data_IF_059580526615
#
_entry.id   IF_059580526615
#
_cell.length_a   1.000
_cell.length_b   1.000
_cell.length_c   1.000
_cell.angle_alpha   90.00
_cell.angle_beta   90.00
_cell.angle_gamma   90.00
#
_symmetry.space_group_name_H-M   'P 1'
#
loop_
_entity.id
_entity.type
_entity.pdbx_description
1 polymer ?
#
# COMPACT_ATOMS: atom_id res chain seq x y z
N UNK A 1 -0.31 10.10 -0.13
CA UNK A 1 -0.27 11.42 -0.32
C UNK A 1 0.90 11.31 -1.38
N UNK A 2 0.30 11.61 -2.98
CA UNK A 2 1.67 11.83 -3.24
C UNK A 2 3.07 13.16 -3.90
N UNK A 3 2.14 13.79 -2.67
CA UNK A 3 3.48 14.91 -2.39
C UNK A 3 3.60 14.95 -0.91
N UNK A 4 3.93 13.78 -0.33
CA UNK A 4 4.19 13.81 1.04
C UNK A 4 5.95 13.52 0.87
N UNK A 5 6.81 14.17 2.36
CA UNK A 5 8.33 14.15 2.24
C UNK A 5 8.68 12.94 2.03
N UNK A 6 7.89 11.69 2.31
CA UNK A 6 8.15 10.13 1.91
C UNK A 6 8.56 9.84 0.82
N UNK A 7 7.47 10.67 -0.24
CA UNK A 7 7.32 10.09 -1.59
C UNK A 7 8.63 10.97 -2.28
N UNK A 8 8.62 12.33 -1.99
CA UNK A 8 9.72 13.13 -2.01
C UNK A 8 11.28 12.79 -2.29
N UNK A 9 11.37 11.56 -0.85
CA UNK A 9 12.37 11.08 -0.36
C UNK A 9 12.95 9.73 -1.35
N UNK A 10 11.76 9.54 -1.83
CA UNK A 10 11.83 7.91 -2.83
C UNK A 10 12.27 8.41 -4.00
N UNK A 11 11.77 9.59 -4.53
CA UNK A 11 11.77 10.51 -5.63
C UNK A 11 13.27 10.84 -5.88
N UNK A 12 13.59 11.55 -4.83
CA UNK A 12 15.31 12.21 -4.82
C UNK A 12 16.47 10.73 -4.84
N UNK A 13 16.43 9.79 -3.90
CA UNK A 13 16.69 8.70 -3.96
C UNK A 13 16.91 7.50 -5.08
N UNK A 14 15.59 7.65 -5.77
CA UNK A 14 15.93 6.81 -7.34
C UNK A 14 16.00 7.51 -8.46
N UNK A 15 16.21 8.71 -8.56
CA UNK A 15 16.60 9.85 -9.50
C UNK A 15 15.13 10.17 -10.33
N UNK A 16 14.07 9.93 -9.59
CA UNK A 16 12.73 10.23 -10.27
C UNK A 16 12.19 11.79 -10.03
N UNK A 17 11.80 12.15 -10.96
CA UNK A 17 11.53 13.79 -11.38
C UNK A 17 10.20 13.88 -10.48
N UNK A 18 9.69 14.37 -9.81
CA UNK A 18 8.33 14.94 -9.79
C UNK A 18 7.66 16.04 -10.03
N UNK A 19 7.45 16.01 -10.75
CA UNK A 19 6.36 17.37 -11.37
C UNK A 19 5.17 17.26 -10.86
N UNK A 20 4.59 18.79 -9.91
CA UNK A 20 3.44 18.72 -9.79
C UNK A 20 2.63 19.93 -10.41
N UNK A 21 1.29 19.57 -11.08
CA UNK A 21 0.61 20.03 -12.03
C UNK A 21 0.34 21.27 -11.23
N UNK A 22 0.21 22.49 -12.18
CA UNK A 22 -0.48 23.87 -11.26
C UNK A 22 -1.95 23.47 -10.66
N UNK A 23 -1.72 24.22 -9.82
CA UNK A 23 -3.21 24.43 -8.88
C UNK A 23 -4.45 24.90 -9.71
N UNK A 24 -5.56 24.28 -9.45
CA UNK A 24 -6.64 24.65 -10.63
C UNK A 24 -6.68 24.69 -12.11
N UNK A 25 -6.02 24.17 -12.48
CA UNK A 25 -5.68 23.84 -13.98
C UNK A 25 -6.47 21.89 -14.44
N UNK A 26 -7.83 21.81 -14.13
CA UNK A 26 -7.83 20.37 -14.57
C UNK A 26 -7.49 19.48 -15.82
N UNK A 27 -6.99 20.72 -16.91
CA UNK A 27 -6.85 19.90 -18.29
C UNK A 27 -5.20 19.36 -18.23
N UNK A 28 -4.02 19.90 -17.32
CA UNK A 28 -3.26 18.67 -16.80
C UNK A 28 -3.42 17.47 -16.29
N UNK A 29 -4.37 17.11 -15.78
CA UNK A 29 -5.01 15.54 -15.07
C UNK A 29 -6.08 15.06 -16.33
N UNK A 30 -6.40 15.66 -17.60
CA UNK A 30 -7.53 14.90 -18.31
C UNK A 30 -6.69 13.64 -18.98
N UNK A 31 -5.56 13.42 -19.57
CA UNK A 31 -5.03 11.89 -20.01
C UNK A 31 -5.27 11.20 -18.86
N UNK A 32 -4.91 11.30 -17.84
CA UNK A 32 -5.24 10.25 -16.28
C UNK A 32 -6.36 10.12 -16.07
N UNK A 33 -7.52 11.07 -15.95
CA UNK A 33 -9.10 10.94 -15.88
C UNK A 33 -9.81 10.50 -16.66
N UNK A 34 -9.44 10.44 -18.13
CA UNK A 34 -9.82 9.87 -19.35
C UNK A 34 -8.92 7.93 -18.90
N UNK A 35 -8.36 7.70 -18.40
CA UNK A 35 -7.72 6.79 -18.50
C UNK A 35 -8.69 5.81 -17.89
N UNK A 36 -8.68 6.15 -16.74
CA UNK A 36 -9.27 6.29 -15.35
C UNK A 36 -10.64 6.23 -15.87
N UNK A 37 -11.58 6.75 -16.04
CA UNK A 37 -12.79 7.06 -16.87
C UNK A 37 -12.98 5.37 -17.39
N UNK A 38 -12.35 5.34 -18.83
CA UNK A 38 -11.97 4.08 -19.27
C UNK A 38 -12.16 2.31 -18.69
N UNK A 39 -11.30 2.69 -17.43
CA UNK A 39 -11.04 1.38 -16.67
C UNK A 39 -12.44 1.39 -16.16
N UNK A 40 -13.01 2.61 -15.32
CA UNK A 40 -14.21 2.09 -14.20
C UNK A 40 -15.24 1.87 -15.34
N UNK A 41 -15.33 2.07 -16.48
CA UNK A 41 -16.80 1.88 -17.60
C UNK A 41 -16.51 -0.20 -17.29
N UNK A 42 -15.09 -0.54 -17.82
CA UNK A 42 -14.56 -2.07 -17.86
C UNK A 42 -15.13 -2.35 -16.53
N UNK A 43 -14.98 -1.86 -15.46
CA UNK A 43 -15.10 -2.54 -13.98
C UNK A 43 -16.57 -2.83 -13.97
N UNK A 44 -17.58 -1.59 -14.70
CA UNK A 44 -18.97 -1.38 -14.69
C UNK A 44 -19.67 -2.71 -15.23
N UNK A 45 -18.59 -3.09 -16.12
CA UNK A 45 -19.13 -4.62 -17.17
C UNK A 45 -18.91 -5.98 -15.88
N UNK A 46 -18.16 -5.44 -14.85
CA UNK A 46 -18.21 -7.13 -13.79
C UNK A 46 -19.04 -7.30 -13.26
N UNK A 47 -19.39 -8.24 -12.42
CA UNK A 47 -20.55 -8.98 -11.65
C UNK A 47 -20.53 -8.11 -10.34
N UNK A 48 -21.53 -7.54 -9.70
CA UNK A 48 -21.23 -7.55 -8.65
C UNK A 48 -20.98 -5.98 -8.64
N UNK A 49 -20.85 -5.35 -9.23
CA UNK A 49 -19.98 -3.64 -8.91
C UNK A 49 -20.74 -2.55 -8.92
N UNK A 50 -20.56 -1.47 -8.57
CA UNK A 50 -21.56 -0.20 -8.21
C UNK A 50 -21.85 0.63 -9.83
N UNK A 51 -22.72 1.13 -10.10
CA UNK A 51 -23.12 1.81 -11.53
C UNK A 51 -23.13 3.37 -11.19
N UNK A 52 -22.44 3.64 -12.55
CA UNK A 52 -21.93 5.37 -12.06
C UNK A 52 -22.99 6.33 -11.86
N UNK A 53 -23.90 6.01 -11.99
CA UNK A 53 -25.40 6.86 -11.65
C UNK A 53 -26.48 6.33 -10.85
N UNK A 54 -27.05 6.74 -10.63
CA UNK A 54 -28.35 6.72 -9.69
C UNK A 54 -29.42 5.69 -10.34
N UNK A 55 -29.55 6.00 -11.88
CA UNK A 55 -30.85 5.78 -12.93
C UNK A 55 -30.04 4.71 -13.08
N UNK A 56 -29.05 4.12 -13.64
CA UNK A 56 -28.67 2.56 -14.10
C UNK A 56 -28.89 1.69 -12.77
N UNK A 57 -28.37 2.88 -11.40
CA UNK A 57 -28.46 1.73 -10.40
C UNK A 57 -30.04 0.96 -10.12
N UNK A 58 -31.09 2.02 -9.84
CA UNK A 58 -32.42 1.09 -9.82
C UNK A 58 -32.24 0.85 -8.39
N UNK A 59 -32.93 -0.78 -8.29
CA UNK A 59 -32.87 -1.54 -6.65
C UNK A 59 -32.04 -2.44 -6.45
N UNK A 60 -30.65 -2.40 -7.53
CA UNK A 60 -29.45 -2.90 -7.00
C UNK A 60 -28.73 -2.32 -5.68
N UNK A 61 -28.46 -3.88 -5.22
CA UNK A 61 -27.75 -3.62 -3.58
C UNK A 61 -26.05 -4.37 -3.79
N UNK A 62 -25.59 -3.23 -4.38
CA UNK A 62 -24.22 -3.74 -4.87
C UNK A 62 -23.08 -4.36 -3.33
N UNK A 63 -23.77 -3.91 -1.94
CA UNK A 63 -23.14 -4.42 -1.33
C UNK A 63 -23.45 -6.07 -0.67
N UNK A 64 -24.29 -6.18 -1.01
CA UNK A 64 -24.61 -7.80 -1.11
C UNK A 64 -24.43 -8.75 -2.28
N UNK A 65 -23.95 -8.08 -3.87
CA UNK A 65 -23.90 -8.44 -4.55
C UNK A 65 -22.77 -8.62 -5.34
N UNK A 66 -21.92 -8.17 -4.84
CA UNK A 66 -20.20 -8.10 -4.57
C UNK A 66 -19.94 -9.80 -4.92
N UNK A 67 -19.22 -9.44 -5.96
CA UNK A 67 -18.66 -11.64 -6.10
C UNK A 67 -17.31 -11.33 -6.75
N UNK A 68 -16.72 -9.79 -6.52
CA UNK A 68 -15.06 -10.13 -6.28
C UNK A 68 -14.43 -9.74 -5.15
N UNK A 69 -12.81 -10.46 -4.83
CA UNK A 69 -12.71 -9.75 -3.48
C UNK A 69 -11.68 -8.53 -4.03
N UNK A 70 -11.15 -7.99 -3.45
CA UNK A 70 -10.03 -7.17 -3.26
C UNK A 70 -8.63 -7.37 -4.13
N UNK A 71 -8.17 -9.06 -4.00
CA UNK A 71 -7.34 -9.31 -4.58
C UNK A 71 -7.66 -9.58 -5.88
N UNK A 72 -8.74 -10.10 -6.20
CA UNK A 72 -9.31 -10.86 -7.61
C UNK A 72 -9.63 -9.73 -8.36
N UNK A 73 -10.16 -8.23 -8.13
CA UNK A 73 -10.53 -7.06 -8.76
C UNK A 73 -8.84 -6.47 -9.27
N UNK A 74 -7.77 -6.93 -8.19
CA UNK A 74 -6.39 -6.24 -8.52
C UNK A 74 -5.76 -7.17 -9.54
N UNK A 75 -6.11 -8.29 -9.38
CA UNK A 75 -5.36 -9.43 -10.48
C UNK A 75 -6.31 -9.06 -11.66
N UNK A 76 -7.65 -8.72 -12.11
CA UNK A 76 -8.29 -8.61 -13.24
C UNK A 76 -7.82 -7.07 -13.63
N UNK A 77 -7.19 -6.20 -12.45
CA UNK A 77 -7.04 -4.79 -13.46
C UNK A 77 -5.73 -4.91 -13.88
N UNK A 78 -4.75 -5.67 -13.30
CA UNK A 78 -3.31 -6.00 -13.72
C UNK A 78 -3.54 -6.67 -14.86
N UNK A 79 -4.17 -7.26 -15.29
CA UNK A 79 -4.32 -8.25 -16.52
C UNK A 79 -4.69 -7.44 -18.10
N UNK A 80 -6.00 -6.69 -17.75
CA UNK A 80 -6.73 -5.38 -17.92
C UNK A 80 -5.81 -4.68 -19.02
N UNK A 81 -5.22 -4.00 -18.19
CA UNK A 81 -3.88 -3.37 -18.35
C UNK A 81 -3.02 -3.34 -19.00
N UNK A 82 -2.56 -4.74 -18.71
CA UNK A 82 -0.86 -4.84 -19.44
C UNK A 82 -1.14 -5.80 -20.52
N UNK A 83 -2.71 -6.88 -20.46
CA UNK A 83 -2.94 -7.35 -21.49
C UNK A 83 -3.70 -7.07 -23.07
N UNK A 84 -4.55 -6.11 -22.31
CA UNK A 84 -5.49 -5.31 -23.18
C UNK A 84 -5.10 -4.19 -23.45
N UNK A 85 -5.56 -3.14 -22.10
CA UNK A 85 -5.44 -1.90 -22.32
C UNK A 85 -3.78 -1.29 -23.16
N UNK A 86 -2.83 -1.76 -22.78
CA UNK A 86 -1.78 -1.45 -23.86
C UNK A 86 -1.60 -1.80 -25.33
N UNK A 87 -2.44 -3.20 -25.46
CA UNK A 87 -2.52 -3.38 -26.77
C UNK A 87 -3.03 -3.27 -27.55
N UNK A 88 -4.44 -2.79 -27.10
CA UNK A 88 -5.25 -1.79 -27.93
C UNK A 88 -5.16 -0.40 -28.42
N UNK A 89 -5.14 -0.79 -29.96
CA UNK A 89 -5.64 0.72 -30.64
C UNK A 89 -5.48 2.19 -29.64
N UNK A 90 -5.22 3.06 -30.20
CA UNK A 90 -5.75 4.48 -29.58
C UNK A 90 -5.97 5.26 -30.99
N UNK A 91 -6.94 5.91 -31.33
CA UNK A 91 -6.50 6.58 -32.25
C UNK A 91 -6.13 8.18 -31.85
N UNK A 92 -6.09 8.54 -30.99
CA UNK A 92 -5.48 9.87 -29.93
C UNK A 92 -4.00 9.79 -30.39
N UNK A 93 -3.48 8.67 -30.22
CA UNK A 93 -1.84 8.19 -30.52
C UNK A 93 -1.63 7.67 -31.67
N UNK A 94 -2.41 7.42 -32.38
CA UNK A 94 -2.40 6.54 -33.69
C UNK A 94 -1.96 5.09 -33.69
N UNK A 95 -1.41 4.64 -32.69
CA UNK A 95 -1.15 3.20 -32.05
C UNK A 95 -1.59 2.69 -31.00
N UNK A 96 -0.77 1.66 -30.30
CA UNK A 96 -1.08 1.25 -29.13
C UNK A 96 0.15 1.79 -28.02
N UNK A 97 -0.86 2.16 -26.59
CA UNK A 97 0.17 2.62 -25.85
C UNK A 97 1.69 1.97 -25.48
N UNK A 98 1.64 0.60 -25.76
CA UNK A 98 2.82 -0.33 -25.63
C UNK A 98 3.79 0.35 -26.73
N UNK A 99 3.34 0.46 -27.80
CA UNK A 99 4.36 0.70 -29.07
C UNK A 99 4.52 2.72 -29.01
N UNK A 100 3.97 3.03 -28.39
CA UNK A 100 4.58 4.39 -28.15
C UNK A 100 5.18 5.19 -26.89
N UNK A 101 5.06 3.89 -25.88
CA UNK A 101 5.98 3.81 -25.29
C UNK A 101 7.35 3.42 -25.39
N UNK A 102 7.06 2.19 -26.66
CA UNK A 102 9.05 1.95 -27.27
C UNK A 102 9.17 2.62 -27.66
N UNK A 103 8.13 3.33 -28.40
CA UNK A 103 8.81 4.60 -29.58
C UNK A 103 9.47 5.82 -28.50
N UNK A 104 8.95 5.96 -27.43
CA UNK A 104 9.93 6.87 -26.68
C UNK A 104 10.69 6.45 -26.12
N UNK A 105 11.41 5.50 -25.51
CA UNK A 105 12.40 4.63 -25.43
C UNK A 105 13.44 4.43 -26.31
N UNK A 106 13.47 3.76 -27.36
CA UNK A 106 14.14 3.52 -28.60
C UNK A 106 14.50 4.47 -29.84
N UNK A 107 13.37 5.21 -29.67
CA UNK A 107 13.29 6.37 -30.74
C UNK A 107 12.48 5.64 -32.11
N UNK A 108 12.12 6.40 -32.69
CA UNK A 108 12.16 5.97 -34.80
C UNK A 108 13.24 6.59 -35.41
N UNK A 109 12.83 7.00 -36.64
CA UNK A 109 13.57 7.65 -37.72
C UNK A 109 13.60 9.06 -37.78
N UNK A 110 12.75 9.45 -37.32
CA UNK A 110 13.07 11.21 -36.81
C UNK A 110 13.44 11.70 -35.47
N UNK A 111 13.14 10.62 -34.30
CA UNK A 111 13.79 11.39 -33.21
C UNK A 111 13.94 9.97 -32.63
N UNK A 112 15.68 10.67 -32.08
CA UNK A 112 16.13 9.47 -31.09
C UNK A 112 15.25 9.36 -29.99
N UNK A 113 14.96 8.29 -29.13
CA UNK A 113 14.52 7.82 -27.83
C UNK A 113 15.31 8.48 -27.18
N UNK A 114 15.20 7.92 -25.41
CA UNK A 114 15.95 8.21 -24.41
C UNK A 114 16.77 7.53 -23.57
N UNK A 115 16.35 6.60 -24.83
CA UNK A 115 17.21 5.04 -24.07
C UNK A 115 16.96 4.30 -23.04
N UNK A 116 17.51 3.28 -22.65
CA UNK A 116 17.04 2.50 -21.55
C UNK A 116 18.04 2.83 -19.97
N UNK A 117 17.23 3.51 -19.56
CA UNK A 117 18.15 3.59 -18.00
C UNK A 117 18.60 2.44 -17.91
N UNK A 118 19.90 2.33 -17.09
CA UNK A 118 20.47 1.58 -16.62
C UNK A 118 19.54 1.38 -15.06
N UNK A 119 19.44 0.00 -15.04
CA UNK A 119 18.91 -0.75 -13.56
C UNK A 119 19.49 0.38 -12.76
N UNK A 120 18.71 1.51 -11.81
CA UNK A 120 19.54 1.75 -10.74
C UNK A 120 18.50 1.19 -9.27
N UNK A 121 18.29 -0.02 -9.58
CA UNK A 121 17.14 -0.77 -8.27
C UNK A 121 18.14 -2.40 -8.91
N UNK A 122 18.81 -2.48 -7.61
CA UNK A 122 19.69 -3.75 -7.35
C UNK A 122 18.97 -4.59 -6.96
N UNK A 123 18.21 -4.09 -5.66
CA UNK A 123 16.62 -5.10 -5.32
C UNK A 123 15.70 -4.21 -5.14
N UNK A 124 14.49 -5.27 -5.53
CA UNK A 124 13.26 -4.69 -5.27
C UNK A 124 12.62 -4.55 -4.45
N UNK A 125 12.90 -5.43 -3.42
CA UNK A 125 12.36 -5.30 -1.76
C UNK A 125 13.59 -4.00 -0.99
N UNK A 126 14.20 -3.57 -1.75
CA UNK A 126 14.56 -2.19 -1.15
C UNK A 126 13.73 -1.19 -1.59
N UNK A 127 13.27 -1.44 -2.50
CA UNK A 127 12.52 -0.25 -3.72
C UNK A 127 10.93 -0.81 -2.59
N UNK A 128 10.17 -1.33 -2.33
CA UNK A 128 9.03 -1.78 -1.55
C UNK A 128 9.56 -1.27 -0.12
N UNK A 129 10.51 -1.67 0.27
CA UNK A 129 10.43 -1.00 1.71
C UNK A 129 10.70 1.08 1.43
N UNK A 130 11.70 1.11 0.66
CA UNK A 130 11.57 2.65 0.73
C UNK A 130 10.33 3.80 0.83
N UNK A 131 9.38 2.99 -0.45
CA UNK A 131 8.30 3.57 -0.23
C UNK A 131 6.64 3.30 0.68
N UNK A 132 7.50 2.28 1.89
CA UNK A 132 6.70 2.13 3.11
C UNK A 132 6.23 3.38 3.89
N UNK A 133 5.39 3.78 4.69
CA UNK A 133 5.12 5.25 5.64
C UNK A 133 5.88 4.67 6.70
N UNK A 134 7.06 6.14 6.58
CA UNK A 134 7.96 6.35 7.89
C UNK A 134 7.82 6.57 9.18
N UNK A 135 7.55 5.80 10.19
CA UNK A 135 7.73 6.46 11.46
C UNK A 135 8.76 6.30 12.12
N UNK A 136 9.02 7.32 13.36
CA UNK A 136 10.41 7.51 13.91
C UNK A 136 10.23 7.22 15.63
N UNK A 137 10.75 6.08 15.95
CA UNK A 137 10.72 5.48 17.40
C UNK A 137 11.76 4.93 18.28
N UNK A 138 11.30 5.05 19.17
CA UNK A 138 12.97 4.86 19.98
C UNK A 138 12.76 3.28 20.80
N UNK A 139 13.99 2.54 20.70
CA UNK A 139 14.06 1.09 21.40
C UNK A 139 13.94 0.76 23.23
N UNK A 140 12.67 0.13 23.55
CA UNK A 140 12.46 -0.36 24.57
C UNK A 140 13.44 -1.35 25.22
N UNK A 141 13.41 -1.79 26.73
CA UNK A 141 13.48 -3.01 26.65
C UNK A 141 12.79 -4.35 26.09
N UNK A 142 11.27 -3.97 25.76
CA UNK A 142 10.54 -4.96 24.95
C UNK A 142 10.64 -4.89 24.06
N UNK A 143 11.61 -4.21 23.14
CA UNK A 143 11.48 -3.87 21.74
C UNK A 143 11.00 -2.64 21.38
N UNK A 144 9.87 -2.26 20.50
CA UNK A 144 9.22 -1.26 19.83
C UNK A 144 7.98 -1.50 20.12
N UNK A 145 6.97 -0.20 20.12
CA UNK A 145 5.79 -0.60 20.12
C UNK A 145 5.25 0.42 18.87
N UNK A 146 4.37 0.06 18.03
CA UNK A 146 3.05 0.84 16.91
C UNK A 146 2.09 0.50 17.22
N UNK A 147 1.06 1.50 17.83
CA UNK A 147 -0.13 1.27 18.13
C UNK A 147 -0.99 0.08 18.80
N UNK A 148 -0.19 0.35 20.11
CA UNK A 148 -0.26 -0.87 20.90
C UNK A 148 0.34 -2.25 20.34
N UNK A 149 0.91 -2.35 19.56
CA UNK A 149 1.13 -3.60 19.01
C UNK A 149 3.16 -3.69 19.34
N UNK A 150 3.79 -4.73 19.89
CA UNK A 150 4.67 -5.29 20.50
C UNK A 150 5.51 -5.97 19.15
N UNK A 151 6.76 -5.15 19.19
CA UNK A 151 7.96 -5.81 17.77
C UNK A 151 9.17 -6.10 18.88
N UNK A 152 9.94 -7.11 18.02
CA UNK A 152 11.08 -7.74 19.31
C UNK A 152 11.75 -8.68 18.53
N UNK A 153 13.14 -8.42 18.01
CA UNK A 153 14.39 -9.13 17.44
C UNK A 153 15.65 -8.75 18.23
N UNK A 154 16.58 -9.39 18.25
CA UNK A 154 17.72 -9.77 19.05
C UNK A 154 18.90 -8.45 18.08
N UNK A 155 18.34 -8.29 16.98
CA UNK A 155 18.64 -7.00 16.41
C UNK A 155 18.48 -5.83 16.81
N UNK A 156 17.73 -5.53 18.15
CA UNK A 156 17.41 -4.22 18.54
C UNK A 156 18.17 -3.95 19.73
N UNK A 157 19.01 -5.38 20.78
CA UNK A 157 19.71 -5.39 21.85
C UNK A 157 20.52 -3.93 22.14
N UNK A 158 20.96 -4.15 20.49
CA UNK A 158 22.65 -3.02 20.58
C UNK A 158 21.68 -1.32 21.00
N UNK A 159 20.26 -1.56 20.57
CA UNK A 159 19.67 -0.79 20.81
C UNK A 159 19.05 0.41 21.81
N UNK A 160 19.05 -0.93 22.93
CA UNK A 160 18.23 -0.63 23.85
C UNK A 160 18.99 0.24 24.67
N UNK A 161 18.24 1.74 25.60
CA UNK A 161 18.66 2.64 26.23
C UNK A 161 19.91 3.15 25.47
N UNK A 162 20.39 3.38 24.17
CA UNK A 162 20.80 4.02 23.46
C UNK A 162 20.77 5.92 23.35
N UNK A 163 21.11 6.61 24.03
CA UNK A 163 21.34 8.04 23.75
C UNK A 163 21.95 8.90 23.22
N UNK A 164 21.50 9.83 22.41
CA UNK A 164 22.37 10.44 21.87
C UNK A 164 22.88 11.69 23.01
N UNK A 165 23.99 12.42 22.15
CA UNK A 165 25.06 13.72 22.52
C UNK A 165 24.23 14.18 23.45
N UNK A 166 23.29 14.72 23.78
CA UNK A 166 21.87 15.62 24.87
C UNK A 166 21.32 14.69 25.70
N UNK A 167 21.80 13.30 25.90
CA UNK A 167 20.96 12.13 26.40
C UNK A 167 19.36 12.54 26.49
N UNK A 168 19.21 12.60 24.52
CA UNK A 168 18.21 12.19 24.93
C UNK A 168 17.58 10.42 23.84
N UNK A 169 16.71 9.71 24.10
CA UNK A 169 16.79 8.50 23.48
C UNK A 169 16.70 8.75 22.01
N UNK A 170 17.43 7.58 21.41
CA UNK A 170 17.88 7.61 20.02
C UNK A 170 16.40 7.65 19.10
N UNK A 171 15.81 8.09 18.59
CA UNK A 171 14.52 7.56 17.42
C UNK A 171 15.44 7.01 16.39
N UNK A 172 14.81 5.82 15.96
CA UNK A 172 15.10 4.50 14.81
C UNK A 172 14.11 5.24 14.17
N UNK A 173 14.96 5.43 12.47
CA UNK A 173 13.45 5.16 11.40
C UNK A 173 13.40 3.90 11.44
N UNK A 174 11.50 3.73 11.08
CA UNK A 174 11.06 2.45 11.41
C UNK A 174 10.05 2.28 9.76
N UNK A 175 9.82 1.84 9.33
CA UNK A 175 8.81 1.48 8.49
C UNK A 175 7.95 0.15 8.15
N UNK A 176 6.68 0.27 8.01
CA UNK A 176 5.44 -0.70 8.33
C UNK A 176 4.61 -0.75 6.98
N UNK A 177 4.69 -1.88 6.65
CA UNK A 177 3.38 -2.35 5.26
C UNK A 177 2.05 -2.12 5.75
N UNK A 178 0.72 -1.12 5.56
CA UNK A 178 -0.32 -1.06 6.15
C UNK A 178 -0.43 -2.09 6.01
N UNK A 179 -0.22 -3.02 4.65
CA UNK A 179 -0.84 -4.15 4.19
C UNK A 179 -0.72 -5.65 5.10
N UNK A 180 0.62 -5.57 5.55
CA UNK A 180 0.71 -6.66 6.53
C UNK A 180 1.59 -5.90 7.82
N UNK A 181 1.32 -5.87 8.90
CA UNK A 181 1.65 -5.49 9.75
C UNK A 181 2.54 -6.51 11.06
N UNK A 182 2.50 -7.52 10.57
CA UNK A 182 3.13 -8.70 11.37
C UNK A 182 4.56 -8.08 11.68
N UNK A 183 5.20 -7.76 10.93
CA UNK A 183 6.72 -7.01 10.96
C UNK A 183 6.77 -5.80 10.48
N UNK A 184 7.93 -4.63 10.89
CA UNK A 184 8.23 -3.84 10.72
C UNK A 184 10.00 -3.57 9.98
N UNK A 185 9.82 -2.49 9.49
CA UNK A 185 11.67 -2.73 8.97
C UNK A 185 12.21 -1.67 9.93
N UNK A 186 13.03 -2.23 10.43
CA UNK A 186 13.55 -0.92 11.29
C UNK A 186 15.35 -1.15 10.99
N UNK A 187 15.24 0.57 10.72
CA UNK A 187 17.05 1.16 10.01
C UNK A 187 17.63 0.81 11.00
N UNK A 188 18.95 0.13 10.56
CA UNK A 188 19.96 0.85 11.41
C UNK A 188 20.81 1.26 11.31
N UNK A 189 21.31 2.49 11.57
CA UNK A 189 21.78 3.68 11.46
C UNK A 189 23.59 2.94 11.45
N UNK A 190 23.91 2.25 12.06
CA UNK A 190 25.40 2.08 12.27
C UNK A 190 25.91 1.02 10.80
N UNK A 191 24.87 0.17 10.59
CA UNK A 191 24.71 -0.99 9.14
C UNK A 191 24.40 -0.13 8.36
N UNK A 192 23.43 0.98 8.23
CA UNK A 192 23.13 1.46 7.18
C UNK A 192 21.98 0.56 6.03
N UNK A 193 21.03 -0.58 7.05
CA UNK A 193 20.63 -1.47 6.55
C UNK A 193 18.79 -1.65 7.09
N UNK A 194 17.81 -2.35 6.41
CA UNK A 194 17.00 -2.36 6.94
C UNK A 194 16.76 -3.90 7.31
N UNK A 195 16.28 -4.12 8.87
CA UNK A 195 16.48 -5.30 9.35
C UNK A 195 14.55 -5.80 9.67
N UNK A 196 13.95 -7.25 9.69
CA UNK A 196 12.77 -7.23 9.35
C UNK A 196 12.46 -7.20 11.35
N UNK A 197 11.47 -6.96 11.79
CA UNK A 197 11.44 -7.22 13.42
C UNK A 197 9.93 -7.44 13.69
N UNK A 198 9.99 -8.78 13.68
CA UNK A 198 8.39 -9.17 13.56
C UNK A 198 7.45 -8.83 15.15
N UNK A 199 6.47 -9.10 14.99
CA UNK A 199 5.70 -9.27 16.38
C UNK A 199 6.24 -9.73 17.31
N UNK A 200 6.35 -9.46 18.67
CA UNK A 200 6.76 -9.87 19.59
C UNK A 200 6.35 -11.39 20.12
N UNK A 201 4.93 -11.28 19.89
CA UNK A 201 3.65 -12.48 19.90
C UNK A 201 3.70 -13.28 18.68
N UNK A 202 4.72 -14.15 18.08
CA UNK A 202 4.83 -14.53 16.90
C UNK A 202 3.86 -15.62 16.43
N UNK A 203 3.15 -16.50 17.17
CA UNK A 203 1.28 -16.72 17.27
C UNK A 203 0.17 -15.67 16.75
N UNK A 204 0.25 -14.63 17.18
CA UNK A 204 -0.53 -13.54 16.41
C UNK A 204 -0.88 -13.79 15.06
N UNK A 205 -2.00 -13.53 14.79
CA UNK A 205 -2.83 -13.15 13.49
C UNK A 205 -1.92 -12.18 12.59
N UNK A 206 -1.75 -12.81 11.41
CA UNK A 206 -1.59 -11.50 10.65
C UNK A 206 -2.96 -10.14 10.37
N UNK A 207 -2.25 -9.33 10.28
CA UNK A 207 -3.26 -8.06 10.29
C UNK A 207 -2.74 -7.10 9.70
N UNK A 208 -4.07 -6.15 8.59
CA UNK A 208 -3.75 -5.56 8.39
C UNK A 208 -3.71 -3.75 9.31
N UNK A 209 -2.79 -2.90 8.86
CA UNK A 209 -3.37 -1.90 9.67
C UNK A 209 -4.73 -1.08 9.41
N UNK A 210 -5.73 -1.21 8.67
CA UNK A 210 -7.27 -1.38 8.56
C UNK A 210 -7.82 -2.15 9.82
N UNK A 211 -7.76 -3.29 9.88
CA UNK A 211 -7.95 -4.15 10.46
C UNK A 211 -7.46 -4.07 12.50
N UNK A 212 -6.68 -3.70 12.74
CA UNK A 212 -6.17 -2.84 13.60
C UNK A 212 -7.31 -1.55 14.30
N UNK A 213 -7.55 -0.63 13.39
CA UNK A 213 -8.12 0.52 13.43
C UNK A 213 -9.48 -0.18 14.03
N UNK A 214 -10.25 -1.01 13.25
CA UNK A 214 -11.39 -1.92 13.16
C UNK A 214 -11.55 -2.45 14.86
N UNK A 215 -10.66 -3.07 15.01
CA UNK A 215 -10.54 -3.92 16.15
C UNK A 215 -10.62 -2.80 17.76
N UNK A 216 -9.49 -1.59 17.18
CA UNK A 216 -9.61 -0.76 18.06
C UNK A 216 -10.82 -0.13 18.60
N UNK A 217 -11.26 0.47 17.37
CA UNK A 217 -12.93 0.95 17.23
C UNK A 217 -13.93 0.07 18.28
N UNK A 218 -13.75 -1.27 17.65
CA UNK A 218 -14.60 -2.06 18.60
C UNK A 218 -14.22 -2.18 19.78
N UNK A 219 -13.23 -2.52 20.54
CA UNK A 219 -13.10 -2.31 22.01
C UNK A 219 -13.32 -1.04 22.35
N UNK A 220 -13.23 0.27 22.11
CA UNK A 220 -13.55 1.42 22.23
C UNK A 220 -15.24 1.57 22.46
N UNK A 221 -16.01 1.22 21.53
CA UNK A 221 -17.27 1.13 21.60
C UNK A 221 -17.65 0.11 22.82
N UNK A 222 -17.29 -0.50 23.27
CA UNK A 222 -17.75 -1.36 24.08
C UNK A 222 -17.55 -1.13 25.14
N UNK A 223 -16.92 0.18 25.31
CA UNK A 223 -16.01 0.97 26.64
C UNK A 223 -14.38 0.27 27.62
N UNK A 224 -14.46 -0.93 26.55
CA UNK A 224 -12.95 -1.46 27.08
C UNK A 224 -11.74 -0.67 26.73
N UNK A 225 -11.48 0.96 27.84
CA UNK A 225 -10.66 1.92 27.40
C UNK A 225 -8.98 1.24 27.92
N UNK A 226 -8.82 0.44 28.83
CA UNK A 226 -7.36 -0.43 29.10
C UNK A 226 -7.51 -1.48 28.45
N UNK A 227 -6.77 -1.70 27.35
CA UNK A 227 -6.64 -2.89 26.71
C UNK A 227 -5.43 -3.04 26.71
N UNK A 228 -4.36 -4.11 26.22
CA UNK A 228 -3.21 -4.41 26.21
C UNK A 228 -3.11 -5.15 24.54
N UNK A 229 -1.80 -5.56 24.07
CA UNK A 229 -1.80 -6.59 22.87
C UNK A 229 -2.41 -7.33 22.80
N UNK A 230 -2.57 -8.34 24.11
CA UNK A 230 -3.62 -9.74 23.57
C UNK A 230 -4.58 -9.46 23.77
N UNK A 231 -5.39 -8.59 24.13
CA UNK A 231 -7.10 -8.03 23.87
C UNK A 231 -7.01 -7.75 22.40
N UNK A 232 -5.95 -7.32 21.71
CA UNK A 232 -6.07 -6.85 20.33
C UNK A 232 -6.22 -7.82 19.83
N UNK A 233 -5.22 -8.88 19.46
CA UNK A 233 -5.35 -10.13 19.31
C UNK A 233 -6.53 -10.96 18.90
N UNK A 234 -7.24 -11.19 20.75
CA UNK A 234 -8.08 -12.06 20.70
C UNK A 234 -9.32 -10.98 20.25
N UNK A 235 -9.43 -10.01 20.24
CA UNK A 235 -10.97 -9.65 19.73
C UNK A 235 -10.92 -9.57 18.07
N UNK A 236 -9.64 -9.11 17.40
CA UNK A 236 -9.32 -9.53 15.95
C UNK A 236 -9.74 -11.19 15.65
N UNK A 237 -9.22 -12.61 16.25
CA UNK A 237 -9.71 -13.64 16.18
C UNK A 237 -11.41 -13.57 16.27
N UNK A 238 -11.68 -13.29 17.32
CA UNK A 238 -12.87 -13.65 17.41
C UNK A 238 -14.00 -12.24 16.17
N UNK A 239 -13.18 -11.37 15.65
CA UNK A 239 -13.74 -11.04 14.54
C UNK A 239 -13.76 -12.09 13.07
N UNK A 240 -12.81 -12.89 12.99
CA UNK A 240 -11.97 -13.57 12.05
C UNK A 240 -13.22 -15.13 12.09
N UNK A 241 -13.42 -15.23 13.28
CA UNK A 241 -14.27 -16.39 13.30
C UNK A 241 -15.77 -16.02 13.14
N UNK A 242 -16.22 -14.72 13.46
CA UNK A 242 -17.44 -14.41 12.65
C UNK A 242 -17.59 -14.29 11.67
N UNK A 243 -16.57 -13.93 10.70
CA UNK A 243 -16.59 -13.57 9.14
C UNK A 243 -16.73 -14.88 8.43
N UNK A 244 -16.05 -16.11 8.61
CA UNK A 244 -15.42 -17.30 8.41
C UNK A 244 -17.28 -18.27 8.73
N UNK A 245 -18.13 -18.24 10.07
CA UNK A 245 -19.16 -18.41 9.99
C UNK A 245 -20.22 -18.07 9.33
N UNK A 246 -20.21 -16.78 8.87
CA UNK A 246 -21.11 -16.08 7.77
C UNK A 246 -20.98 -16.56 6.40
N UNK A 247 -19.41 -16.40 6.01
CA UNK A 247 -18.99 -17.24 4.92
C UNK A 247 -19.64 -18.68 4.71
N UNK A 248 -19.53 -19.45 5.70
CA UNK A 248 -19.99 -20.90 5.67
C UNK A 248 -21.62 -21.35 5.52
N UNK A 249 -22.32 -20.30 5.94
CA UNK A 249 -24.18 -20.13 5.79
C UNK A 249 -24.37 -19.69 4.46
N UNK A 250 -23.68 -19.31 3.23
CA UNK A 250 -24.06 -18.98 2.03
C UNK A 250 -24.78 -19.89 1.58
N UNK A 251 -26.03 -19.93 1.47
CA UNK A 251 -26.53 -21.27 1.13
C UNK A 251 -26.15 -21.50 -0.16
N UNK A 252 -25.87 -22.67 -1.01
CA UNK A 252 -26.08 -23.38 -2.13
C UNK A 252 -27.15 -22.69 -3.16
#
# INVERSE_FOLDING_TARGET
>A
DLVSTDMQRVCDEYGITLMKRPVARPQFGAHVERVLGTINQEIHNLAGTTFSNITEKGDYKSDKEAMYTLDELKEWLIHYIVNIYHKKYHSGIEMTPEQKYMQGLIGDDENAGIGYLPSIVDNIEDVKISLLPTEYRTVQKDGITLDGIGYYSDVLRHWIGKTDSKKSKIKHKIKRDPLNIQKIYFYDMELKEYFEIPYRKLSAPIMTLWDLYVVKKHLKDRKITNYNEDDIFEAYEQLLKIEKNVNGMTPS
#
